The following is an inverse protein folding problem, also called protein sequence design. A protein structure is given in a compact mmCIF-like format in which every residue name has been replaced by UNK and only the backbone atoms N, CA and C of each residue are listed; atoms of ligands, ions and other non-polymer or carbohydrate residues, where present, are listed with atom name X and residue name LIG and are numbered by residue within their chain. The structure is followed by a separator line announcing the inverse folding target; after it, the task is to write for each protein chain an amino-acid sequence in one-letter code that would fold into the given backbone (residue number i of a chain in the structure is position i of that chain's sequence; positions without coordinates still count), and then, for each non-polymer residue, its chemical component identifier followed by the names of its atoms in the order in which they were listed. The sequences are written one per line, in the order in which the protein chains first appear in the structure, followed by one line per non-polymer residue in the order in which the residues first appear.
data_IF_574952470099
#
_entry.id   IF_574952470099
#
_cell.length_a   1.000
_cell.length_b   1.000
_cell.length_c   1.000
_cell.angle_alpha   90.00
_cell.angle_beta   90.00
_cell.angle_gamma   90.00
#
_symmetry.space_group_name_H-M   'P 1'
#
loop_
_entity.id
_entity.type
_entity.pdbx_description
1 polymer ?
#
# COMPACT_ATOMS: atom_id res chain seq x y z
N UNK A 1 76.58 -5.80 -0.90
CA UNK A 1 75.90 -5.42 -1.65
C UNK A 1 75.15 -6.83 -2.54
N UNK A 2 73.62 -6.74 -1.96
CA UNK A 2 72.78 -7.36 -2.11
C UNK A 2 71.22 -6.79 -2.50
N UNK A 3 70.73 -6.72 -3.96
CA UNK A 3 69.76 -6.58 -4.24
C UNK A 3 68.82 -7.46 -3.51
N UNK A 4 67.17 -6.01 -3.54
CA UNK A 4 65.85 -7.28 -3.40
C UNK A 4 64.82 -6.86 -4.25
N UNK A 5 64.02 -7.54 -5.19
CA UNK A 5 63.42 -7.07 -5.99
C UNK A 5 61.77 -6.34 -5.28
N UNK A 6 61.39 -5.39 -6.10
CA UNK A 6 59.77 -5.01 -6.00
C UNK A 6 59.31 -5.89 -6.59
N UNK A 7 58.14 -6.70 -5.92
CA UNK A 7 57.16 -7.59 -6.18
C UNK A 7 55.93 -6.29 -6.78
N UNK A 8 55.68 -6.53 -7.87
CA UNK A 8 54.40 -5.56 -8.56
C UNK A 8 53.26 -6.61 -7.59
N UNK A 9 52.42 -5.99 -6.68
CA UNK A 9 50.92 -6.70 -6.61
C UNK A 9 49.72 -6.43 -7.56
N UNK A 10 50.34 -7.88 -8.55
CA UNK A 10 48.62 -7.12 -9.68
C UNK A 10 47.34 -7.62 -9.10
N UNK A 11 46.66 -6.54 -8.77
CA UNK A 11 45.48 -6.50 -7.89
C UNK A 11 44.55 -7.24 -8.83
N UNK A 12 44.25 -8.10 -8.77
CA UNK A 12 42.96 -9.05 -9.77
C UNK A 12 41.87 -8.31 -9.52
N UNK A 13 41.16 -7.25 -9.97
CA UNK A 13 39.60 -7.33 -9.70
C UNK A 13 38.27 -7.98 -9.83
N UNK A 14 38.31 -9.05 -8.89
CA UNK A 14 37.24 -9.87 -9.35
C UNK A 14 35.85 -9.05 -9.61
N UNK A 15 35.57 -8.71 -10.17
CA UNK A 15 33.56 -8.05 -10.16
C UNK A 15 32.87 -9.04 -9.95
N UNK A 16 32.62 -9.03 -8.47
CA UNK A 16 31.79 -9.43 -8.00
C UNK A 16 30.86 -9.25 -8.37
N UNK A 17 29.62 -9.78 -9.30
CA UNK A 17 28.50 -9.49 -9.63
C UNK A 17 27.56 -10.53 -8.33
N UNK A 18 27.30 -9.53 -7.58
CA UNK A 18 26.26 -9.98 -6.26
C UNK A 18 25.01 -10.54 -7.13
N UNK A 19 24.35 -11.58 -7.61
CA UNK A 19 22.99 -11.53 -7.80
C UNK A 19 22.17 -10.56 -7.47
N UNK A 20 21.14 -10.14 -8.35
CA UNK A 20 20.34 -9.18 -7.93
C UNK A 20 19.45 -9.59 -7.22
N UNK A 21 19.57 -8.22 -6.03
CA UNK A 21 18.18 -8.90 -4.60
C UNK A 21 16.51 -9.32 -5.13
N UNK A 22 16.80 -10.49 -4.85
CA UNK A 22 15.26 -11.38 -5.23
C UNK A 22 14.57 -10.28 -4.94
N UNK A 23 13.99 -10.23 -5.87
CA UNK A 23 12.42 -8.71 -5.56
C UNK A 23 11.47 -9.68 -5.27
N UNK A 24 10.99 -8.89 -3.89
CA UNK A 24 9.84 -9.12 -3.10
C UNK A 24 8.58 -9.30 -3.99
N UNK A 25 8.18 -10.18 -4.31
CA UNK A 25 6.55 -10.41 -5.45
C UNK A 25 5.61 -9.16 -4.11
N UNK A 26 4.98 -8.58 -4.89
CA UNK A 26 4.42 -7.61 -4.31
C UNK A 26 2.92 -8.70 -3.53
N UNK A 27 2.32 -8.34 -2.12
CA UNK A 27 1.50 -9.40 -1.51
C UNK A 27 0.64 -9.28 -2.09
N UNK A 28 -0.31 -10.71 -2.43
CA UNK A 28 -1.63 -10.67 -3.05
C UNK A 28 -2.66 -11.22 -2.39
N UNK A 29 -3.09 -10.31 -1.37
CA UNK A 29 -4.69 -10.62 -0.08
C UNK A 29 -5.87 -11.75 -1.15
N UNK A 30 -6.87 -11.73 -0.86
CA UNK A 30 -8.18 -12.24 -1.30
C UNK A 30 -8.55 -10.95 -2.24
N UNK A 31 -9.06 -11.08 -3.89
CA UNK A 31 -9.64 -10.07 -4.43
C UNK A 31 -11.14 -10.64 -3.44
N UNK A 32 -11.81 -11.58 -3.77
CA UNK A 32 -13.12 -11.53 -3.18
C UNK A 32 -13.53 -10.64 -1.95
N UNK A 33 -12.69 -11.20 -0.87
CA UNK A 33 -12.81 -10.40 0.55
C UNK A 33 -12.54 -9.20 0.26
N UNK A 34 -11.69 -8.61 -0.54
CA UNK A 34 -11.22 -7.13 -0.87
C UNK A 34 -13.02 -6.36 -1.50
N UNK A 35 -13.45 -7.33 -2.19
CA UNK A 35 -14.61 -6.91 -2.93
C UNK A 35 -16.17 -5.90 -2.20
N UNK A 36 -15.88 -7.40 -1.12
CA UNK A 36 -16.56 -7.79 -0.52
C UNK A 36 -16.64 -6.85 0.87
N UNK A 37 -15.52 -6.81 1.44
CA UNK A 37 -15.12 -6.13 3.02
C UNK A 37 -14.61 -4.76 2.65
N UNK A 38 -13.21 -4.72 2.14
CA UNK A 38 -12.62 -3.56 2.22
C UNK A 38 -13.30 -2.38 1.52
N UNK A 39 -13.31 -2.65 -0.05
CA UNK A 39 -14.01 -1.62 -0.93
C UNK A 39 -14.84 -0.91 -0.22
N UNK A 40 -15.88 -1.16 0.54
CA UNK A 40 -16.99 -0.45 0.79
C UNK A 40 -16.34 0.67 2.00
N UNK A 41 -15.04 -0.15 2.54
CA UNK A 41 -14.60 0.75 3.83
C UNK A 41 -13.63 1.69 3.36
N UNK A 42 -12.59 1.62 2.19
CA UNK A 42 -12.23 2.83 1.46
C UNK A 42 -12.73 3.17 0.93
N UNK A 43 -14.12 3.67 0.24
CA UNK A 43 -15.21 4.10 -0.63
C UNK A 43 -15.91 5.32 0.71
N UNK A 44 -16.39 4.17 1.93
CA UNK A 44 -16.76 4.63 2.90
C UNK A 44 -15.48 6.13 3.82
N UNK A 45 -14.70 5.69 3.93
CA UNK A 45 -13.44 6.54 4.46
C UNK A 45 -12.55 7.08 3.88
N UNK A 46 -11.95 6.54 2.89
CA UNK A 46 -11.00 6.88 2.19
C UNK A 46 -10.61 7.88 0.47
N UNK A 47 -12.35 7.47 0.15
CA UNK A 47 -12.26 8.11 -1.26
C UNK A 47 -13.05 9.53 -1.46
N UNK A 48 -12.84 10.34 -0.26
CA UNK A 48 -13.60 11.53 -0.58
C UNK A 48 -12.21 12.66 -1.32
N UNK A 49 -12.83 13.57 -2.17
CA UNK A 49 -12.13 14.67 -2.87
C UNK A 49 -11.17 15.16 -2.45
N UNK A 50 -11.13 15.74 -0.76
CA UNK A 50 -9.87 16.01 0.10
C UNK A 50 -8.71 15.07 0.21
N UNK A 51 -8.67 13.41 -0.17
CA UNK A 51 -8.19 12.41 0.22
C UNK A 51 -8.01 11.84 -0.90
N UNK A 52 -8.54 10.34 -1.27
CA UNK A 52 -8.12 9.23 -2.01
C UNK A 52 -9.02 9.24 -3.35
N UNK A 53 -10.27 10.50 -3.38
CA UNK A 53 -10.96 10.59 -4.42
C UNK A 53 -10.61 11.86 -4.94
N UNK A 54 -9.34 12.11 -4.91
CA UNK A 54 -8.61 13.25 -5.91
C UNK A 54 -8.24 12.73 -6.81
N UNK A 55 -8.44 13.52 -8.62
CA UNK A 55 -7.80 12.98 -9.29
C UNK A 55 -6.06 13.13 -9.44
N UNK A 56 -5.69 14.08 -8.95
CA UNK A 56 -3.62 14.23 -8.84
C UNK A 56 -3.51 12.86 -7.69
N UNK A 57 -4.16 12.32 -6.99
CA UNK A 57 -3.19 11.66 -6.10
C UNK A 57 -3.08 10.49 -6.90
N UNK A 58 -2.02 9.77 -6.33
CA UNK A 58 -1.99 8.33 -7.06
C UNK A 58 -2.53 7.22 -6.41
N UNK A 59 -2.44 7.04 -5.01
CA UNK A 59 -3.72 5.77 -4.77
C UNK A 59 -5.26 6.91 -4.89
N UNK A 60 -6.13 6.07 -5.55
CA UNK A 60 -7.25 6.94 -5.72
C UNK A 60 -8.55 5.13 -5.66
N UNK A 61 -9.65 5.59 -4.93
CA UNK A 61 -10.58 4.28 -5.21
C UNK A 61 -11.82 5.48 -5.50
N UNK A 62 -12.62 4.74 -6.75
CA UNK A 62 -13.34 5.05 -6.78
C UNK A 62 -14.75 4.09 -7.25
N UNK A 63 -15.91 4.61 -7.08
CA UNK A 63 -17.05 3.80 -7.26
C UNK A 63 -18.13 4.61 -6.78
N UNK A 64 -19.54 4.43 -6.33
CA UNK A 64 -20.67 4.45 -5.69
C UNK A 64 -20.68 5.77 -5.10
N UNK A 65 -21.64 7.36 -4.99
CA UNK A 65 -21.41 8.03 -4.41
C UNK A 65 -19.99 8.85 -4.24
N UNK A 66 -19.36 8.38 -5.26
CA UNK A 66 -17.90 9.24 -5.21
C UNK A 66 -17.34 9.35 -6.70
N UNK A 67 -16.14 9.83 -6.96
CA UNK A 67 -15.73 10.08 -8.29
C UNK A 67 -15.89 8.82 -8.94
N UNK A 68 -15.94 8.54 -10.32
CA UNK A 68 -16.72 7.49 -11.24
C UNK A 68 -14.90 7.46 -11.87
N UNK A 69 -14.38 6.53 -12.07
CA UNK A 69 -13.45 6.28 -13.23
C UNK A 69 -13.81 6.28 -14.74
N UNK A 70 -15.35 6.15 -15.16
CA UNK A 70 -15.55 6.38 -16.21
C UNK A 70 -16.84 7.75 -15.45
N UNK A 71 -16.73 8.82 -16.20
CA UNK A 71 -17.26 9.64 -16.01
C UNK A 71 -19.33 9.53 -16.50
N UNK A 72 -18.77 8.65 -17.54
CA UNK A 72 -20.41 8.59 -17.91
C UNK A 72 -21.11 7.95 -16.88
N UNK A 73 -20.43 6.68 -15.91
CA UNK A 73 -21.45 5.83 -15.24
C UNK A 73 -21.97 6.67 -14.22
N UNK A 74 -23.23 6.47 -14.14
CA UNK A 74 -24.13 6.92 -13.13
C UNK A 74 -23.88 6.95 -11.75
N UNK A 75 -23.45 7.98 -11.04
CA UNK A 75 -23.02 8.84 -9.55
C UNK A 75 -23.49 7.35 -8.48
N UNK A 76 -24.31 6.97 -8.77
CA UNK A 76 -24.71 5.52 -7.80
C UNK A 76 -25.07 4.11 -8.28
N UNK A 77 -24.35 3.85 -9.02
CA UNK A 77 -24.84 2.92 -9.86
C UNK A 77 -23.59 2.06 -9.08
N UNK A 78 -24.10 0.40 -8.88
CA UNK A 78 -22.86 -0.53 -8.45
C UNK A 78 -21.28 0.04 -9.07
N UNK A 79 -20.19 -0.41 -8.66
CA UNK A 79 -19.62 -0.70 -8.98
C UNK A 79 -18.91 -1.28 -9.86
N UNK A 80 -18.14 -0.27 -11.46
CA UNK A 80 -17.95 -2.13 -12.73
C UNK A 80 -16.72 -2.74 -11.57
N UNK A 81 -16.80 -3.54 -12.98
CA UNK A 81 -15.24 -4.51 -12.89
C UNK A 81 -13.93 -3.95 -13.17
N UNK A 82 -13.55 -3.12 -13.31
CA UNK A 82 -12.99 -1.91 -13.84
C UNK A 82 -12.47 -1.08 -12.66
N UNK A 83 -13.38 -0.01 -11.64
CA UNK A 83 -13.26 0.28 -10.30
C UNK A 83 -12.90 -0.84 -9.50
N UNK A 84 -13.21 -2.07 -9.66
CA UNK A 84 -13.06 -2.85 -8.11
C UNK A 84 -11.41 -3.16 -8.57
N UNK A 85 -11.36 -3.86 -9.86
CA UNK A 85 -9.98 -3.97 -10.18
C UNK A 85 -8.83 -3.32 -10.22
N UNK A 86 -8.95 -2.05 -10.50
CA UNK A 86 -7.98 -0.72 -10.41
C UNK A 86 -8.14 -0.10 -8.62
N UNK A 87 -9.10 -0.50 -7.74
CA UNK A 87 -8.73 0.00 -6.57
C UNK A 87 -8.21 -1.42 -5.55
N UNK A 88 -8.55 -2.59 -5.86
CA UNK A 88 -7.66 -3.58 -5.65
C UNK A 88 -6.36 -3.21 -5.49
N UNK A 89 -5.70 -3.47 -6.96
CA UNK A 89 -4.18 -2.90 -7.64
C UNK A 89 -3.37 -1.64 -6.50
N UNK A 90 -4.13 -1.04 -6.43
CA UNK A 90 -4.04 0.16 -5.75
C UNK A 90 -3.68 -0.08 -3.88
N UNK A 91 -5.01 -0.53 -3.92
CA UNK A 91 -4.83 -1.00 -2.11
C UNK A 91 -3.71 -2.27 -1.86
N UNK A 92 -3.52 -3.23 -3.13
CA UNK A 92 -2.50 -3.95 -2.74
C UNK A 92 -1.03 -3.47 -2.55
N UNK A 93 -0.51 -2.66 -3.92
CA UNK A 93 0.38 -1.83 -3.74
C UNK A 93 0.66 -1.16 -2.20
N UNK A 94 -0.20 -0.97 -1.85
CA UNK A 94 -0.09 0.17 -0.46
C UNK A 94 0.33 -0.98 0.62
N UNK A 95 0.58 -2.20 0.49
CA UNK A 95 1.14 -3.08 1.43
C UNK A 95 2.02 -3.37 1.13
N UNK A 96 2.78 -2.98 0.05
CA UNK A 96 4.34 -3.20 -0.08
C UNK A 96 5.03 -2.24 0.84
N UNK A 97 5.83 -2.68 1.20
CA UNK A 97 7.28 -2.03 1.86
C UNK A 97 8.21 -2.56 2.63
N UNK A 98 9.31 -2.03 2.60
CA UNK A 98 10.79 -3.16 3.64
C UNK A 98 10.01 -3.80 4.85
N UNK A 99 9.37 -3.47 5.58
CA UNK A 99 9.21 -3.75 6.44
C UNK A 99 8.21 -4.90 7.01
N UNK A 100 7.80 -5.28 5.75
CA UNK A 100 6.09 -6.01 5.68
C UNK A 100 5.09 -5.77 5.69
N UNK A 101 4.17 -6.51 5.03
CA UNK A 101 2.60 -5.95 4.70
C UNK A 101 1.81 -5.24 6.26
N UNK A 102 2.56 -5.80 7.70
CA UNK A 102 2.05 -5.08 8.26
C UNK A 102 2.21 -4.00 8.88
N UNK A 103 3.02 -3.03 8.08
CA UNK A 103 3.76 -1.79 8.18
C UNK A 103 3.66 -1.46 6.93
N UNK A 104 2.49 -1.97 6.07
CA UNK A 104 2.24 -0.88 4.58
C UNK A 104 1.45 0.05 4.85
N UNK A 105 1.93 1.24 4.21
CA UNK A 105 1.55 2.57 4.52
C UNK A 105 -0.46 2.81 4.22
N UNK A 106 -1.20 1.78 3.44
CA UNK A 106 -2.62 1.34 3.64
C UNK A 106 -3.26 1.26 5.28
N UNK A 107 -2.13 0.71 6.26
CA UNK A 107 -2.19 0.53 7.63
C UNK A 107 -2.06 1.66 8.15
N UNK A 108 -1.21 2.04 8.10
CA UNK A 108 -0.13 3.17 9.31
C UNK A 108 -1.02 4.12 8.91
N UNK A 109 -1.25 4.82 7.51
CA UNK A 109 -1.56 6.16 7.79
C UNK A 109 -2.98 6.29 7.83
N UNK A 110 -4.19 5.90 7.84
CA UNK A 110 -5.35 6.36 8.58
C UNK A 110 -5.25 6.47 9.79
N UNK A 111 -4.52 5.33 10.68
CA UNK A 111 -4.11 4.75 12.09
C UNK A 111 -3.60 5.85 12.86
N UNK A 112 -4.12 6.76 13.85
CA UNK A 112 -3.63 7.35 14.97
C UNK A 112 -1.65 7.01 14.76
N UNK A 113 -1.28 7.67 14.84
CA UNK A 113 0.14 7.78 15.68
C UNK A 113 0.78 7.42 16.79
N UNK A 114 -0.03 7.16 17.82
CA UNK A 114 -0.06 7.04 19.21
C UNK A 114 -0.96 5.51 19.18
N UNK A 115 -1.68 4.94 18.52
CA UNK A 115 -1.79 3.71 18.21
C UNK A 115 -1.15 2.92 17.21
N UNK A 116 0.39 3.62 16.65
CA UNK A 116 0.98 2.72 15.71
C UNK A 116 1.02 3.30 14.56
N UNK A 117 0.40 4.56 14.25
CA UNK A 117 0.28 5.04 13.06
C UNK A 117 1.21 5.37 12.27
N UNK A 118 1.32 6.05 10.73
CA UNK A 118 2.16 6.95 10.43
C UNK A 118 1.78 8.47 10.26
N UNK A 119 0.19 8.70 10.92
CA UNK A 119 -0.08 10.26 10.26
C UNK A 119 -0.53 9.86 8.80
N UNK A 120 -1.21 11.03 8.76
CA UNK A 120 -1.93 11.10 7.56
C UNK A 120 -1.51 12.66 7.27
N UNK A 121 -0.96 13.31 6.25
CA UNK A 121 -1.15 15.00 5.67
C UNK A 121 -2.46 15.47 5.58
N UNK A 122 -3.23 14.74 5.78
CA UNK A 122 -4.74 14.64 5.24
C UNK A 122 -5.74 14.27 6.50
N UNK A 123 -5.63 14.27 7.76
CA UNK A 123 -5.93 14.51 9.25
C UNK A 123 -7.38 15.00 8.91
N UNK A 124 -8.49 14.46 9.30
CA UNK A 124 -9.86 15.68 9.21
C UNK A 124 -9.52 17.18 9.47
N UNK A 125 -10.97 17.62 9.27
CA UNK A 125 -10.88 19.00 9.48
C UNK A 125 -10.23 19.53 11.05
N UNK A 126 -10.75 18.41 12.27
CA UNK A 126 -9.84 18.48 13.62
C UNK A 126 -8.45 17.89 13.61
N UNK A 127 -7.65 17.60 13.10
CA UNK A 127 -6.49 17.28 12.83
C UNK A 127 -6.65 15.39 13.63
N UNK A 128 -8.13 14.67 12.90
CA UNK A 128 -7.96 13.20 13.92
C UNK A 128 -7.61 12.54 12.45
N UNK A 129 -6.95 11.17 12.72
CA UNK A 129 -7.14 10.11 12.32
C UNK A 129 -7.65 9.16 12.10
N UNK A 130 -8.57 8.70 10.67
CA UNK A 130 -9.15 7.99 10.54
C UNK A 130 -9.87 6.96 11.08
N UNK A 131 -8.58 6.01 11.63
CA UNK A 131 -9.00 5.40 13.02
C UNK A 131 -7.91 5.55 14.32
N UNK A 132 -8.90 5.69 15.29
CA UNK A 132 -7.97 6.11 16.19
C UNK A 132 -7.36 4.84 17.34
N UNK A 133 -7.79 3.78 16.68
CA UNK A 133 -6.83 2.59 17.39
C UNK A 133 -7.29 1.63 16.40
N UNK A 134 -6.56 0.29 16.84
CA UNK A 134 -6.67 -0.39 16.01
C UNK A 134 -7.62 -1.90 16.41
N UNK A 135 -8.60 -1.57 17.21
CA UNK A 135 -9.89 -2.39 17.71
C UNK A 135 -11.53 -1.22 17.08
N UNK A 136 -10.73 -0.70 15.86
CA UNK A 136 -11.51 0.34 14.77
C UNK A 136 -12.12 -1.34 13.96
N UNK A 137 -13.58 -1.83 14.31
CA UNK A 137 -13.83 -2.75 13.44
C UNK A 137 -13.30 -2.98 11.72
N UNK A 138 -13.35 -1.31 11.13
CA UNK A 138 -13.00 -0.96 9.86
C UNK A 138 -11.43 -1.10 9.74
N UNK A 139 -10.46 -0.38 10.57
CA UNK A 139 -9.22 -1.04 10.58
C UNK A 139 -8.68 -2.27 10.53
N UNK A 140 -9.52 -3.46 11.22
CA UNK A 140 -9.44 -5.10 11.70
C UNK A 140 -9.47 -5.75 10.31
N UNK A 141 -10.84 -5.21 9.44
CA UNK A 141 -10.83 -5.82 8.48
C UNK A 141 -10.11 -5.51 7.59
N UNK A 142 -9.39 -3.96 6.84
CA UNK A 142 -8.19 -3.66 6.30
C UNK A 142 -7.14 -4.59 6.54
N UNK A 143 -6.70 -5.03 8.36
CA UNK A 143 -5.59 -5.63 8.79
C UNK A 143 -5.88 -6.89 8.47
N UNK A 144 -6.88 -7.92 8.78
CA UNK A 144 -7.35 -8.99 8.32
C UNK A 144 -7.11 -9.48 6.97
N UNK A 145 -7.67 -8.45 5.83
CA UNK A 145 -7.30 -8.74 4.43
C UNK A 145 -6.02 -8.93 4.37
N UNK A 146 -5.52 -7.72 4.48
CA UNK A 146 -4.12 -7.68 4.41
C UNK A 146 -2.99 -8.36 4.67
N UNK A 147 -3.20 -9.01 5.71
CA UNK A 147 -2.27 -10.05 6.37
C UNK A 147 -1.96 -11.54 6.21
N UNK A 148 -4.16 -11.75 5.29
CA UNK A 148 -4.09 -13.39 4.51
C UNK A 148 -3.32 -13.53 3.43
N UNK A 149 -2.34 -12.37 2.33
CA UNK A 149 -1.32 -12.34 1.67
C UNK A 149 -0.31 -12.84 2.42
N UNK A 150 0.43 -12.92 3.48
CA UNK A 150 1.31 -13.70 4.15
C UNK A 150 0.94 -15.11 4.58
N UNK A 151 0.09 -15.58 4.42
CA UNK A 151 -0.57 -17.06 4.75
C UNK A 151 -0.44 -17.38 3.45
N UNK A 152 -0.89 -17.07 2.03
CA UNK A 152 -0.47 -17.67 1.16
C UNK A 152 0.87 -17.81 0.38
N UNK A 153 1.72 -17.47 0.92
CA UNK A 153 3.26 -17.81 0.67
C UNK A 153 3.79 -19.11 1.13
#
# INVERSE_FOLDING_TARGET
MLRRWGACFVGSILWACAPPPEEASPPRPDPAAFASTVYPILLADCAFSGCHGNEQRFFRVHGPGRTRLDPATALFDPPTAEELALAYTRAASMLAGESGVRRGPLLRKPLAVEAGGAGHAGDDPWGQSIYLTKRDPRWEALFFWAVTAETLR
#
